data_IF_426576071048
#
_entry.id   IF_426576071048
#
_cell.length_a   1.000
_cell.length_b   1.000
_cell.length_c   1.000
_cell.angle_alpha   90.00
_cell.angle_beta   90.00
_cell.angle_gamma   90.00
#
_symmetry.space_group_name_H-M   'P 1'
#
loop_
_entity.id
_entity.type
_entity.pdbx_description
1 polymer ?
#
# COMPACT_ATOMS: atom_id res chain seq x y z
N UNK A 1 -23.62 -13.67 16.16
CA UNK A 1 -22.51 -13.26 15.65
C UNK A 1 -21.60 -12.55 16.66
N UNK A 2 -20.44 -12.98 16.69
CA UNK A 2 -19.49 -12.75 17.95
C UNK A 2 -18.92 -11.29 17.18
N UNK A 3 -19.13 -10.43 18.07
CA UNK A 3 -18.38 -8.97 17.75
C UNK A 3 -17.01 -8.96 18.82
N UNK A 4 -16.22 -9.58 17.33
CA UNK A 4 -15.03 -9.84 17.86
C UNK A 4 -14.49 -7.78 18.66
N UNK A 5 -13.83 -7.89 19.90
CA UNK A 5 -13.94 -6.44 20.52
C UNK A 5 -12.42 -5.89 19.68
N UNK A 6 -12.73 -5.08 19.18
CA UNK A 6 -12.30 -4.13 18.77
C UNK A 6 -11.86 -2.75 20.05
N UNK A 7 -10.27 -2.86 19.90
CA UNK A 7 -10.24 -1.84 21.03
C UNK A 7 -9.82 -0.60 19.82
N UNK A 8 -10.53 0.79 20.16
CA UNK A 8 -9.97 1.88 19.87
C UNK A 8 -9.02 2.05 20.43
N UNK A 9 -7.83 2.80 20.33
CA UNK A 9 -6.79 3.85 20.75
C UNK A 9 -6.41 5.49 19.64
N UNK A 10 -6.23 5.82 20.11
CA UNK A 10 -5.74 7.36 20.11
C UNK A 10 -3.65 7.22 20.15
N UNK A 11 -3.33 6.92 19.05
CA UNK A 11 -1.72 7.33 19.51
C UNK A 11 -1.04 8.65 18.73
N UNK A 12 -0.80 8.99 19.96
CA UNK A 12 0.34 10.43 19.53
C UNK A 12 1.20 10.29 18.74
N UNK A 13 1.72 10.62 17.51
CA UNK A 13 2.40 10.95 16.79
C UNK A 13 3.89 11.80 17.40
N UNK A 14 5.10 11.62 16.84
CA UNK A 14 6.29 12.74 17.36
C UNK A 14 6.17 14.03 17.81
N UNK A 15 5.20 14.89 16.50
CA UNK A 15 4.81 16.05 16.49
C UNK A 15 3.62 16.31 17.67
N UNK A 16 2.77 15.46 18.08
CA UNK A 16 1.86 15.60 19.22
C UNK A 16 0.32 15.02 17.79
N UNK A 17 0.60 14.95 16.46
CA UNK A 17 -0.68 14.45 15.57
C UNK A 17 -1.65 13.55 16.28
N UNK A 18 -2.54 13.59 17.15
CA UNK A 18 -3.47 12.18 17.39
C UNK A 18 -3.51 11.53 15.93
N UNK A 19 -3.52 10.10 16.21
CA UNK A 19 -3.48 9.08 15.33
C UNK A 19 -4.51 7.91 15.25
N UNK A 20 -5.77 7.92 14.52
CA UNK A 20 -6.78 6.72 15.44
C UNK A 20 -6.35 5.84 14.66
N UNK A 21 -6.08 4.46 15.63
CA UNK A 21 -5.75 2.71 15.63
C UNK A 21 -6.91 2.20 16.51
N UNK A 22 -7.23 0.57 15.40
CA UNK A 22 -7.77 -0.17 16.06
C UNK A 22 -7.06 -1.59 16.10
N UNK A 23 -7.09 -2.15 17.45
CA UNK A 23 -6.69 -3.39 17.64
C UNK A 23 -7.22 -4.47 17.80
N UNK A 24 -7.43 -5.83 17.35
CA UNK A 24 -7.95 -7.03 16.83
C UNK A 24 -7.25 -7.94 17.44
N UNK A 25 -7.97 -8.93 18.25
CA UNK A 25 -6.88 -9.97 18.77
C UNK A 25 -6.43 -9.74 19.85
N UNK A 26 -5.69 -10.52 20.81
CA UNK A 26 -4.85 -10.70 22.33
C UNK A 26 -3.90 -9.87 22.43
N UNK A 27 -3.47 -8.99 23.10
CA UNK A 27 -1.95 -8.71 23.31
C UNK A 27 -0.92 -9.42 23.19
N UNK A 28 -1.14 -10.96 23.44
CA UNK A 28 -0.14 -12.07 23.70
C UNK A 28 0.01 -12.88 22.48
N UNK A 29 -0.74 -12.08 21.17
CA UNK A 29 -0.81 -13.08 20.39
C UNK A 29 0.80 -13.07 19.66
N UNK A 30 1.22 -13.88 19.51
CA UNK A 30 2.62 -14.26 18.73
C UNK A 30 3.19 -13.64 17.76
N UNK A 31 2.43 -12.82 16.77
CA UNK A 31 2.75 -12.32 16.04
C UNK A 31 1.32 -10.72 15.64
N UNK A 32 1.85 -9.57 15.34
CA UNK A 32 0.97 -8.40 15.30
C UNK A 32 1.39 -8.28 13.55
N UNK A 33 -0.17 -7.89 12.64
CA UNK A 33 -0.10 -7.47 11.76
C UNK A 33 -0.76 -6.41 11.96
N UNK A 34 0.22 -5.30 11.11
CA UNK A 34 -0.17 -3.92 10.47
C UNK A 34 -0.56 -3.52 9.69
N UNK A 35 -1.41 -3.43 9.50
CA UNK A 35 -1.81 -2.68 7.68
C UNK A 35 -2.14 -1.61 7.73
N UNK A 36 -1.72 -0.81 6.79
CA UNK A 36 -1.21 0.55 5.97
C UNK A 36 -1.60 0.84 4.94
N UNK A 37 -2.84 1.61 4.99
CA UNK A 37 -3.72 2.09 3.82
C UNK A 37 -3.36 2.97 2.87
N UNK A 38 -3.80 3.08 1.84
CA UNK A 38 -3.08 3.91 0.52
C UNK A 38 -4.00 5.12 0.85
N UNK A 39 -2.77 6.33 -0.16
CA UNK A 39 -3.56 7.57 -0.50
C UNK A 39 -5.09 7.56 -0.57
N UNK A 40 -5.78 8.72 0.23
CA UNK A 40 -7.42 8.74 0.22
C UNK A 40 -7.93 7.56 0.47
N UNK A 41 -7.56 6.50 1.52
CA UNK A 41 -8.35 5.78 1.61
C UNK A 41 -8.35 5.84 3.21
N UNK A 42 -8.83 4.97 4.13
CA UNK A 42 -8.56 5.12 5.80
C UNK A 42 -8.83 3.63 6.05
N UNK A 43 -9.04 3.04 7.50
CA UNK A 43 -9.20 1.84 7.92
C UNK A 43 -10.03 0.98 7.40
N UNK A 44 -11.50 1.94 6.86
CA UNK A 44 -12.72 0.88 6.46
C UNK A 44 -12.23 0.42 5.33
N UNK A 45 -11.15 0.77 4.26
CA UNK A 45 -11.02 -0.08 3.48
C UNK A 45 -9.88 -1.64 3.62
N UNK A 46 -10.15 -1.70 4.90
CA UNK A 46 -9.31 -3.08 4.88
C UNK A 46 -11.31 -4.39 6.04
N UNK A 47 -11.67 -3.59 5.84
CA UNK A 47 -13.11 -4.43 6.43
C UNK A 47 -13.22 -5.62 6.10
N UNK A 48 -13.56 -5.61 4.68
CA UNK A 48 -13.69 -6.94 3.70
C UNK A 48 -12.48 -8.12 4.13
N UNK A 49 -11.17 -7.52 3.98
CA UNK A 49 -10.18 -8.42 4.24
C UNK A 49 -9.81 -9.07 5.64
N UNK A 50 -10.08 -7.48 6.75
CA UNK A 50 -10.42 -8.25 7.82
C UNK A 50 -11.20 -9.45 8.42
N UNK A 51 -12.68 -9.39 7.84
CA UNK A 51 -13.34 -10.52 8.31
C UNK A 51 -13.16 -11.25 7.51
N UNK A 52 -12.19 -11.49 6.17
CA UNK A 52 -12.20 -12.44 5.70
C UNK A 52 -10.72 -13.18 6.76
N UNK A 53 -9.78 -12.57 7.24
CA UNK A 53 -8.75 -13.00 8.14
C UNK A 53 -9.16 -13.21 9.15
N UNK A 54 -10.13 -13.03 10.61
CA UNK A 54 -10.62 -13.20 11.05
C UNK A 54 -11.37 -14.88 11.37
N UNK A 55 -11.69 -14.91 10.29
CA UNK A 55 -12.09 -16.63 9.82
C UNK A 55 -11.23 -17.20 9.92
N UNK A 56 -9.86 -16.94 8.83
CA UNK A 56 -8.70 -17.98 8.82
C UNK A 56 -8.04 -17.80 10.45
N UNK A 57 -7.42 -16.79 10.68
CA UNK A 57 -6.83 -16.87 12.37
C UNK A 57 -7.60 -16.75 13.49
N UNK A 58 -8.84 -16.82 13.28
CA UNK A 58 -9.86 -16.12 15.01
C UNK A 58 -9.48 -15.23 15.32
N UNK A 59 -8.90 -15.67 17.00
CA UNK A 59 -8.63 -14.71 18.42
C UNK A 59 -7.33 -14.70 18.36
N UNK A 60 -6.35 -15.55 17.33
CA UNK A 60 -5.28 -15.93 17.86
C UNK A 60 -3.75 -15.48 17.62
N UNK A 61 -4.17 -14.39 16.18
CA UNK A 61 -3.34 -12.83 15.13
C UNK A 61 -3.76 -11.85 15.90
N UNK A 62 -3.39 -11.25 15.94
CA UNK A 62 -3.64 -9.83 16.44
C UNK A 62 -3.11 -8.84 15.84
N UNK A 63 -4.33 -8.09 14.92
CA UNK A 63 -4.59 -7.11 13.63
C UNK A 63 -4.14 -5.94 14.32
N UNK A 64 -3.50 -4.57 13.80
CA UNK A 64 -3.50 -3.35 13.86
C UNK A 64 -3.70 -2.79 12.16
N UNK A 65 -4.82 -1.77 12.62
CA UNK A 65 -4.88 -0.63 11.69
C UNK A 65 -5.49 0.64 12.36
N UNK A 66 -4.74 1.64 10.93
CA UNK A 66 -4.86 2.76 11.64
C UNK A 66 -4.98 3.84 10.94
N UNK A 67 -5.22 5.21 11.04
CA UNK A 67 -5.69 5.96 9.79
C UNK A 67 -4.27 6.93 10.39
N UNK A 68 -3.51 7.25 8.72
CA UNK A 68 -2.51 8.46 8.55
C UNK A 68 -3.09 9.77 9.26
N UNK A 69 -2.24 10.50 9.46
CA UNK A 69 -2.79 11.75 9.48
C UNK A 69 -3.51 12.70 8.42
N UNK A 70 -4.16 13.12 8.65
CA UNK A 70 -5.52 13.77 7.94
C UNK A 70 -5.84 13.16 7.29
N UNK A 71 -6.14 11.83 7.19
CA UNK A 71 -7.35 10.49 6.86
C UNK A 71 -8.17 10.05 7.73
N UNK A 72 -9.48 9.73 7.90
CA UNK A 72 -10.13 9.05 8.41
C UNK A 72 -10.89 9.72 9.85
N UNK A 73 -10.57 9.11 10.85
CA UNK A 73 -10.43 9.88 12.20
C UNK A 73 -9.31 9.66 12.81
N UNK A 74 -7.87 10.32 12.30
CA UNK A 74 -6.95 10.78 12.64
C UNK A 74 -7.17 12.09 12.32
N UNK A 75 -6.35 13.10 13.15
CA UNK A 75 -6.51 14.53 13.25
C UNK A 75 -5.57 15.25 12.06
N UNK A 76 -6.55 16.40 11.50
CA UNK A 76 -4.88 16.52 10.49
C UNK A 76 -4.10 17.53 11.54
N UNK A 77 -2.83 17.95 9.97
CA UNK A 77 -1.80 18.08 10.40
C UNK A 77 -1.09 19.28 10.10
N UNK A 78 0.22 20.05 10.13
CA UNK A 78 0.17 21.27 9.59
C UNK A 78 0.82 20.34 7.33
N UNK A 79 0.18 21.15 6.71
CA UNK A 79 0.24 20.61 5.27
C UNK A 79 1.93 20.04 5.31
N UNK A 80 2.71 20.52 5.22
CA UNK A 80 4.06 20.31 5.14
C UNK A 80 4.76 19.25 5.99
N UNK A 81 4.02 18.29 6.51
CA UNK A 81 4.23 17.37 7.59
C UNK A 81 3.14 15.96 6.67
N UNK A 82 2.31 16.40 5.63
CA UNK A 82 2.14 15.30 4.74
C UNK A 82 2.80 14.60 3.81
N UNK A 83 3.96 13.76 4.41
CA UNK A 83 5.19 13.42 3.43
C UNK A 83 5.09 11.82 3.73
N UNK A 84 5.65 11.17 2.54
CA UNK A 84 5.69 9.77 3.24
C UNK A 84 6.65 9.33 4.20
N UNK A 85 7.94 10.32 4.47
CA UNK A 85 8.46 9.76 5.55
C UNK A 85 7.94 10.35 6.71
N UNK A 86 7.22 11.13 6.77
CA UNK A 86 6.59 11.41 8.21
C UNK A 86 5.64 10.28 8.27
N UNK A 87 4.81 9.65 7.44
CA UNK A 87 4.12 8.73 7.52
C UNK A 87 4.96 7.43 8.60
N UNK A 88 5.70 7.00 7.55
CA UNK A 88 6.97 6.39 8.30
C UNK A 88 7.47 6.95 9.93
N UNK A 89 7.37 8.08 10.01
CA UNK A 89 7.48 8.26 11.90
C UNK A 89 6.40 7.83 12.66
N UNK A 90 5.09 8.06 11.81
CA UNK A 90 4.12 7.99 12.21
C UNK A 90 3.58 6.29 12.94
N UNK A 91 3.65 5.49 12.16
CA UNK A 91 4.09 3.81 11.88
C UNK A 91 4.84 3.64 12.64
N UNK A 92 6.24 4.32 13.00
CA UNK A 92 6.52 4.03 14.37
C UNK A 92 6.39 4.33 15.51
N UNK A 93 5.73 5.13 15.93
CA UNK A 93 5.17 6.25 16.94
C UNK A 93 3.21 4.84 17.08
N UNK A 94 2.96 4.08 15.91
CA UNK A 94 1.91 3.69 16.46
C UNK A 94 2.56 1.94 16.22
N UNK A 95 3.59 1.63 15.82
CA UNK A 95 4.16 0.67 16.68
C UNK A 95 4.94 0.36 18.17
N UNK A 96 5.21 1.57 18.66
CA UNK A 96 5.74 1.76 19.97
C UNK A 96 4.28 1.71 20.67
N UNK A 97 3.41 2.26 20.58
CA UNK A 97 2.37 2.33 21.52
C UNK A 97 1.05 1.00 21.34
N UNK A 98 1.13 0.62 20.44
CA UNK A 98 -0.33 -0.61 19.91
C UNK A 98 0.65 -2.35 20.25
N UNK A 99 2.18 -2.20 19.91
CA UNK A 99 2.49 -3.51 19.34
C UNK A 99 4.37 -2.98 20.27
N UNK A 100 4.61 -2.83 21.45
CA UNK A 100 5.73 -2.49 22.03
C UNK A 100 6.78 -3.57 21.75
N UNK A 101 6.35 -4.91 21.95
CA UNK A 101 7.39 -5.94 21.71
C UNK A 101 6.69 -6.73 20.58
N UNK A 102 7.45 -7.95 20.35
CA UNK A 102 7.12 -8.81 19.84
C UNK A 102 7.25 -8.62 18.71
N UNK A 103 7.34 -9.82 17.20
CA UNK A 103 7.41 -9.78 16.31
C UNK A 103 6.44 -8.85 15.28
N UNK A 104 6.03 -8.30 14.15
CA UNK A 104 5.71 -7.53 13.64
C UNK A 104 5.76 -7.67 12.15
N UNK A 105 4.41 -8.05 11.33
CA UNK A 105 4.54 -8.44 10.02
C UNK A 105 3.65 -6.83 9.24
N UNK A 106 3.91 -6.08 8.33
CA UNK A 106 3.86 -4.72 7.99
C UNK A 106 3.19 -5.27 6.74
N UNK A 107 1.62 -5.12 6.05
CA UNK A 107 1.07 -5.21 5.05
C UNK A 107 0.35 -3.92 4.63
N UNK A 108 1.19 -2.79 3.35
CA UNK A 108 0.97 -1.87 3.39
C UNK A 108 0.17 -1.95 1.67
N UNK A 109 -0.63 -1.13 1.37
CA UNK A 109 -1.82 -1.10 -0.03
C UNK A 109 -1.21 0.49 -0.35
N UNK A 110 -0.93 -0.14 -1.58
CA UNK A 110 -0.57 1.62 -2.28
C UNK A 110 0.22 2.86 -2.08
N UNK A 111 -0.08 3.63 -1.16
CA UNK A 111 0.86 4.67 -0.48
C UNK A 111 1.24 3.92 0.81
N UNK A 112 0.47 3.33 0.90
CA UNK A 112 0.88 2.03 2.36
C UNK A 112 2.12 1.43 2.25
N UNK A 113 2.14 0.57 1.11
CA UNK A 113 3.48 0.11 0.67
C UNK A 113 4.45 1.10 0.83
N UNK A 114 4.56 1.96 0.48
CA UNK A 114 5.41 2.95 0.19
C UNK A 114 6.05 3.57 1.21
N UNK A 115 5.26 3.81 2.11
CA UNK A 115 5.72 3.64 3.88
C UNK A 115 6.50 3.00 4.59
N UNK A 116 5.69 1.48 3.94
CA UNK A 116 6.40 0.53 4.80
C UNK A 116 7.98 0.37 4.29
N UNK A 117 8.29 0.96 3.23
CA UNK A 117 9.60 0.94 2.12
C UNK A 117 10.18 2.39 3.18
N UNK A 118 9.74 3.42 3.65
CA UNK A 118 10.28 4.76 4.02
C UNK A 118 10.37 4.19 5.25
N UNK A 119 9.49 3.26 6.29
CA UNK A 119 9.69 3.17 7.24
C UNK A 119 11.27 1.99 7.32
N UNK A 120 11.58 1.14 6.63
CA UNK A 120 12.37 -0.17 6.46
C UNK A 120 13.61 1.38 5.97
N UNK A 121 13.71 2.21 5.60
CA UNK A 121 15.03 3.70 5.52
C UNK A 121 15.54 4.16 7.16
N UNK A 122 14.21 4.54 6.88
CA UNK A 122 14.21 5.21 8.63
C UNK A 122 14.67 4.40 9.66
N UNK A 123 13.90 3.23 9.95
CA UNK A 123 14.33 2.34 11.22
C UNK A 123 14.81 1.19 11.08
N UNK A 124 16.06 0.83 10.47
CA UNK A 124 16.44 -0.29 9.59
C UNK A 124 16.56 -1.25 10.48
N UNK A 125 17.27 -0.75 12.09
CA UNK A 125 17.66 -1.76 13.06
C UNK A 125 16.35 -2.74 13.28
N UNK A 126 15.46 -2.46 13.08
CA UNK A 126 13.83 -2.82 13.33
C UNK A 126 13.87 -4.27 12.54
N UNK A 127 14.32 -3.68 11.06
CA UNK A 127 14.38 -4.90 10.17
C UNK A 127 15.10 -6.58 10.55
N UNK A 128 14.44 -7.45 10.75
CA UNK A 128 15.04 -8.82 10.71
C UNK A 128 14.82 -9.19 11.83
N UNK A 129 14.68 -8.20 13.30
CA UNK A 129 14.92 -8.36 14.23
C UNK A 129 13.32 -8.22 14.67
N UNK A 130 12.75 -7.43 14.35
CA UNK A 130 11.37 -6.88 15.52
C UNK A 130 10.04 -7.03 13.74
N UNK A 131 10.17 -6.53 12.73
CA UNK A 131 9.98 -6.39 11.57
C UNK A 131 10.08 -7.57 11.00
N UNK A 132 9.46 -8.98 10.69
CA UNK A 132 9.92 -10.33 10.53
C UNK A 132 9.24 -10.71 8.89
N UNK A 133 8.62 -9.84 8.63
CA UNK A 133 7.75 -9.70 7.15
C UNK A 133 6.95 -8.66 6.51
N UNK A 134 6.71 -8.12 5.28
CA UNK A 134 6.28 -7.44 4.77
C UNK A 134 5.51 -7.66 3.72
N UNK A 135 4.42 -7.31 3.32
CA UNK A 135 3.06 -7.24 2.25
C UNK A 135 3.11 -5.92 1.49
N UNK A 136 3.38 -5.97 0.45
CA UNK A 136 3.50 -4.94 -0.30
C UNK A 136 2.50 -4.92 -1.85
N UNK A 137 0.75 -4.45 -1.47
CA UNK A 137 -0.12 -4.73 -2.22
C UNK A 137 0.01 -3.21 -3.07
N UNK A 138 -0.43 -3.29 -4.45
CA UNK A 138 -0.38 -2.28 -5.38
C UNK A 138 0.37 -1.10 -5.26
N UNK A 139 2.18 -1.49 -4.84
CA UNK A 139 2.95 -0.20 -4.42
C UNK A 139 3.78 -0.05 -5.79
N UNK A 140 4.86 0.88 -5.28
CA UNK A 140 5.86 0.43 -6.39
C UNK A 140 7.14 1.39 -4.88
N UNK A 141 8.63 1.18 -5.52
CA UNK A 141 9.65 1.26 -5.29
C UNK A 141 10.21 2.82 -5.26
N UNK A 142 9.57 3.11 -7.04
CA UNK A 142 9.71 4.73 -7.31
C UNK A 142 9.03 4.35 -8.80
N UNK A 143 9.02 5.75 -9.15
CA UNK A 143 9.04 5.84 -10.85
C UNK A 143 7.07 5.73 -11.19
N UNK A 144 6.13 5.97 -10.22
CA UNK A 144 5.02 6.02 -10.41
C UNK A 144 4.42 7.42 -11.43
N UNK A 145 5.24 8.23 -11.61
CA UNK A 145 5.32 8.97 -13.08
C UNK A 145 5.13 8.44 -14.52
N UNK A 146 5.95 7.73 -14.26
CA UNK A 146 6.48 7.07 -16.27
C UNK A 146 5.64 6.09 -16.42
N UNK A 147 4.60 5.11 -15.78
CA UNK A 147 3.63 4.58 -16.40
C UNK A 147 1.97 4.72 -15.75
N UNK A 148 1.37 4.09 -16.59
CA UNK A 148 -0.40 4.30 -16.49
C UNK A 148 -0.49 5.91 -16.43
N UNK A 149 -1.60 6.00 -14.95
CA UNK A 149 -2.19 6.93 -15.08
C UNK A 149 -1.25 8.18 -14.64
N UNK A 150 -0.12 7.31 -13.81
CA UNK A 150 0.81 8.43 -13.03
C UNK A 150 1.67 9.65 -14.31
N UNK A 151 1.45 9.10 -15.49
CA UNK A 151 2.06 9.61 -16.67
C UNK A 151 1.15 11.18 -16.58
N UNK A 152 0.38 11.57 -16.31
CA UNK A 152 -0.42 12.67 -16.18
C UNK A 152 -0.36 13.27 -14.70
N UNK A 153 0.42 12.97 -14.10
CA UNK A 153 1.17 13.64 -12.67
C UNK A 153 2.12 14.34 -12.75
N UNK A 154 2.77 15.12 -13.64
CA UNK A 154 3.69 15.77 -13.76
C UNK A 154 3.95 16.70 -12.64
N UNK A 155 4.96 17.07 -12.59
CA UNK A 155 5.74 18.02 -11.43
C UNK A 155 4.96 19.32 -11.33
N UNK A 156 4.91 19.86 -12.47
CA UNK A 156 3.79 21.19 -12.65
C UNK A 156 2.50 21.43 -12.17
N UNK A 157 1.95 20.27 -12.74
CA UNK A 157 0.15 20.08 -12.64
C UNK A 157 0.17 19.79 -10.89
N UNK A 158 1.01 19.15 -10.19
CA UNK A 158 1.19 19.17 -9.11
C UNK A 158 1.26 20.14 -7.69
N UNK A 159 2.59 21.17 -8.36
CA UNK A 159 3.14 22.30 -7.71
C UNK A 159 1.59 22.91 -8.21
N UNK A 160 1.28 23.19 -9.36
CA UNK A 160 0.08 24.14 -9.19
C UNK A 160 -1.57 23.82 -8.63
N UNK A 161 -1.20 22.40 -8.12
CA UNK A 161 -2.56 22.04 -7.27
C UNK A 161 -2.47 22.25 -6.20
N UNK A 162 -1.22 22.42 -5.39
CA UNK A 162 -0.59 22.68 -4.52
C UNK A 162 -0.78 24.45 -4.40
N UNK A 163 -0.25 24.95 -5.18
CA UNK A 163 -0.51 26.54 -4.95
C UNK A 163 -1.98 27.00 -4.64
N UNK A 164 -2.76 26.40 -5.89
CA UNK A 164 -4.08 26.86 -5.74
C UNK A 164 -4.95 26.28 -4.30
N UNK A 165 -4.55 25.30 -3.95
CA UNK A 165 -5.24 24.36 -2.85
C UNK A 165 -4.58 25.77 -1.39
N UNK A 166 -3.73 25.87 -1.74
CA UNK A 166 -2.80 27.31 -0.57
C UNK A 166 -4.01 28.46 -0.46
N UNK A 167 -3.87 28.67 -1.60
CA UNK A 167 -4.56 30.01 -1.82
C UNK A 167 -6.46 30.58 -2.07
N UNK A 168 -6.77 29.17 -1.95
CA UNK A 168 -8.22 29.26 -2.05
C UNK A 168 -8.87 27.50 -1.44
N UNK A 169 -8.56 27.22 -0.37
CA UNK A 169 -8.42 25.85 0.32
C UNK A 169 -10.43 25.74 0.37
N UNK A 170 -10.77 26.45 0.50
CA UNK A 170 -12.25 26.46 1.03
C UNK A 170 -12.93 26.37 -0.20
N UNK A 171 -12.62 27.10 -1.39
CA UNK A 171 -13.66 27.32 -2.80
C UNK A 171 -13.10 25.92 -3.00
N UNK A 172 -11.98 25.42 -3.86
CA UNK A 172 -11.58 24.19 -4.07
C UNK A 172 -11.86 22.88 -3.29
N UNK A 173 -11.96 23.22 -1.93
CA UNK A 173 -13.17 22.03 -1.46
C UNK A 173 -14.57 21.92 -1.61
N UNK A 174 -15.49 23.48 -1.82
CA UNK A 174 -16.68 23.25 -2.28
C UNK A 174 -16.99 22.70 -3.95
N UNK A 175 -15.65 23.15 -4.84
CA UNK A 175 -15.87 22.44 -6.13
C UNK A 175 -15.55 21.40 -6.11
N UNK A 176 -14.92 20.69 -5.07
CA UNK A 176 -14.88 19.13 -5.04
C UNK A 176 -16.04 18.53 -5.01
N UNK A 177 -16.71 19.35 -3.75
CA UNK A 177 -17.76 18.37 -3.56
C UNK A 177 -18.98 18.70 -4.91
N UNK A 178 -18.88 19.56 -5.34
CA UNK A 178 -19.89 19.76 -6.18
C UNK A 178 -19.90 19.16 -7.42
N UNK A 179 -18.32 18.49 -7.55
CA UNK A 179 -17.98 18.16 -8.91
C UNK A 179 -18.09 16.61 -8.37
N UNK A 180 -18.40 16.38 -7.21
CA UNK A 180 -18.34 14.25 -6.84
C UNK A 180 -18.84 13.67 -8.50
N UNK A 181 -20.16 13.99 -8.28
CA UNK A 181 -20.83 12.96 -9.42
C UNK A 181 -20.88 13.41 -10.72
N UNK A 182 -19.79 14.08 -11.51
CA UNK A 182 -18.97 13.92 -12.89
C UNK A 182 -18.02 13.30 -12.24
N UNK A 183 -17.03 13.22 -11.37
CA UNK A 183 -15.57 12.71 -11.20
C UNK A 183 -15.92 11.14 -10.93
N UNK A 184 -16.59 10.87 -10.10
CA UNK A 184 -17.29 9.51 -9.59
C UNK A 184 -17.18 8.41 -10.70
N UNK A 185 -17.61 8.55 -11.85
CA UNK A 185 -17.25 7.24 -12.90
C UNK A 185 -15.87 7.20 -13.21
N UNK A 186 -14.85 8.03 -13.40
CA UNK A 186 -13.21 8.17 -13.30
C UNK A 186 -13.12 7.76 -12.62
N UNK A 187 -13.19 8.26 -11.24
CA UNK A 187 -12.71 7.24 -9.95
C UNK A 187 -13.01 5.58 -10.08
N UNK A 188 -13.87 5.35 -9.92
CA UNK A 188 -14.33 4.12 -10.51
C UNK A 188 -13.59 3.19 -11.31
N UNK A 189 -13.48 4.24 -12.51
CA UNK A 189 -12.55 3.41 -13.41
C UNK A 189 -11.30 3.08 -12.78
N UNK A 190 -10.76 4.51 -12.18
CA UNK A 190 -9.06 4.19 -12.45
C UNK A 190 -9.07 3.66 -10.70
N UNK A 191 -9.92 3.08 -9.88
CA UNK A 191 -9.25 2.09 -8.97
C UNK A 191 -10.26 0.71 -8.87
N UNK A 192 -10.76 0.55 -9.83
CA UNK A 192 -11.40 -1.49 -10.05
C UNK A 192 -11.06 -1.77 -11.59
N UNK A 193 -10.70 -2.70 -11.53
CA UNK A 193 -10.08 -3.64 -12.77
C UNK A 193 -11.73 -3.89 -13.84
N UNK A 194 -12.70 -3.99 -12.81
CA UNK A 194 -13.71 -4.67 -13.40
C UNK A 194 -14.90 -3.48 -13.41
N UNK A 195 -16.22 -4.00 -14.50
CA UNK A 195 -17.18 -2.93 -14.28
C UNK A 195 -18.21 -3.48 -13.41
N UNK A 196 -18.06 -4.94 -12.70
CA UNK A 196 -19.02 -5.63 -12.15
C UNK A 196 -18.57 -5.63 -10.58
N UNK A 197 -18.16 -4.42 -10.07
CA UNK A 197 -17.49 -4.23 -8.69
C UNK A 197 -18.91 -4.23 -7.91
N UNK A 198 -18.77 -4.55 -6.88
CA UNK A 198 -20.13 -4.90 -5.57
C UNK A 198 -20.08 -3.36 -5.40
N UNK A 199 -21.45 -2.47 -5.57
CA UNK A 199 -21.90 -1.61 -5.00
C UNK A 199 -21.11 -0.71 -3.65
N UNK A 200 -21.43 -1.49 -3.47
CA UNK A 200 -20.99 -1.12 -1.42
C UNK A 200 -19.28 -1.03 -1.55
N UNK A 201 -18.90 -1.79 -2.16
CA UNK A 201 -17.31 -1.35 -2.43
C UNK A 201 -17.12 -0.11 -2.89
N UNK A 202 -17.58 -0.13 -4.19
CA UNK A 202 -17.36 1.14 -5.28
C UNK A 202 -17.68 2.59 -4.12
N UNK A 203 -19.15 2.23 -3.72
CA UNK A 203 -19.54 3.28 -2.66
C UNK A 203 -18.52 3.53 -1.98
N UNK A 204 -18.06 2.89 -0.78
CA UNK A 204 -17.08 3.13 0.53
C UNK A 204 -15.79 3.91 0.05
N UNK A 205 -15.33 3.44 -1.38
CA UNK A 205 -13.87 4.09 -1.83
C UNK A 205 -14.60 5.28 -2.40
N UNK A 206 -15.43 5.87 -3.03
CA UNK A 206 -16.15 6.67 -3.20
C UNK A 206 -15.90 7.75 -2.31
N UNK A 207 -16.78 7.41 -0.86
CA UNK A 207 -16.96 7.88 -0.01
C UNK A 207 -15.77 8.60 1.02
N UNK A 208 -14.62 7.62 1.08
CA UNK A 208 -13.41 7.80 1.31
C UNK A 208 -12.18 8.82 1.17
N UNK A 209 -12.26 8.64 -0.56
CA UNK A 209 -12.18 9.29 -1.28
C UNK A 209 -12.74 11.17 -1.36
N UNK A 210 -14.12 11.22 -1.12
CA UNK A 210 -14.65 12.29 -0.85
C UNK A 210 -14.34 13.03 0.57
N UNK A 211 -14.17 12.21 1.57
CA UNK A 211 -14.14 12.74 2.83
C UNK A 211 -12.62 13.20 2.86
N UNK A 212 -12.08 12.75 2.26
CA UNK A 212 -10.39 13.10 2.46
C UNK A 212 -10.34 14.83 1.84
N UNK A 213 -9.89 15.37 3.04
CA UNK A 213 -9.51 17.12 2.45
C UNK A 213 -8.38 17.45 1.14
N UNK A 214 -8.89 18.21 0.82
CA UNK A 214 -8.22 18.74 -0.67
C UNK A 214 -6.39 18.72 -0.07
N UNK A 215 -6.27 19.60 0.96
CA UNK A 215 -4.83 19.60 1.27
C UNK A 215 -4.27 18.96 0.80
N UNK A 216 -4.57 17.56 2.42
CA UNK A 216 -3.99 15.93 2.47
C UNK A 216 -3.93 15.54 1.18
N UNK A 217 -4.89 15.61 -0.03
CA UNK A 217 -4.66 15.09 -1.10
C UNK A 217 -3.45 15.65 -2.06
N UNK A 218 -3.74 17.22 -1.93
CA UNK A 218 -2.51 17.35 -2.82
C UNK A 218 -1.07 17.74 -1.93
N UNK A 219 -1.13 17.38 -0.87
CA UNK A 219 0.51 17.46 -0.13
C UNK A 219 1.19 15.85 -0.19
N UNK A 220 0.25 14.96 -0.06
CA UNK A 220 0.52 13.67 -0.44
C UNK A 220 0.92 12.98 -1.87
N UNK A 221 0.46 13.58 -2.84
CA UNK A 221 0.16 13.29 -4.20
C UNK A 221 1.89 14.02 -4.66
N UNK A 222 2.02 15.18 -3.80
CA UNK A 222 3.33 15.86 -4.43
C UNK A 222 5.06 14.79 -3.47
N UNK A 223 4.57 14.33 -2.29
CA UNK A 223 5.72 13.37 -2.14
C UNK A 223 5.33 12.09 -2.49
N UNK A 224 4.49 11.58 -2.99
CA UNK A 224 4.26 10.20 -3.98
C UNK A 224 4.81 10.72 -5.19
N UNK A 225 4.87 11.47 -6.00
CA UNK A 225 5.59 11.55 -7.66
C UNK A 225 6.93 11.77 -6.98
N UNK A 226 7.46 12.28 -6.18
CA UNK A 226 9.13 12.34 -5.68
C UNK A 226 9.70 11.15 -4.98
N UNK A 227 8.49 10.04 -4.65
CA UNK A 227 9.06 8.63 -4.47
C UNK A 227 9.85 8.10 -4.83
N UNK A 228 11.16 7.80 -4.18
CA UNK A 228 12.23 6.87 -4.69
C UNK A 228 12.83 5.98 -3.26
N UNK A 229 12.83 4.94 -3.07
CA UNK A 229 13.21 3.93 -2.33
C UNK A 229 13.59 2.88 -2.80
N UNK A 230 14.08 2.82 -4.18
CA UNK A 230 14.81 1.50 -4.40
C UNK A 230 15.89 1.25 -4.03
N UNK A 231 16.58 2.07 -3.14
CA UNK A 231 17.94 1.39 -2.45
C UNK A 231 17.55 0.71 -1.13
N UNK A 232 16.15 1.09 -0.72
CA UNK A 232 16.01 0.51 1.04
C UNK A 232 15.50 -0.85 0.03
N UNK A 233 15.35 -1.38 -0.90
CA UNK A 233 14.45 -3.24 -1.03
C UNK A 233 15.91 -3.92 -0.64
N UNK A 234 16.95 -3.41 -0.60
CA UNK A 234 18.22 -4.34 -0.40
C UNK A 234 17.94 -4.41 1.04
N UNK A 235 17.69 -3.98 2.28
CA UNK A 235 17.19 -4.32 3.47
C UNK A 235 16.04 -4.93 3.87
N UNK A 236 15.47 -5.32 2.92
CA UNK A 236 13.83 -6.11 2.87
C UNK A 236 14.82 -7.87 2.20
N UNK A 237 16.10 -7.90 1.58
CA UNK A 237 15.97 -9.05 0.68
C UNK A 237 15.46 -10.20 1.37
N UNK A 238 16.24 -9.65 2.84
CA UNK A 238 16.24 -11.49 3.31
C UNK A 238 14.97 -11.64 4.32
N UNK A 239 13.84 -10.85 3.96
CA UNK A 239 12.48 -10.98 4.74
C UNK A 239 11.28 -11.66 4.06
N UNK A 240 10.78 -12.64 4.36
CA UNK A 240 9.45 -12.98 3.53
C UNK A 240 8.77 -11.49 3.34
N UNK A 241 8.65 -11.95 1.85
CA UNK A 241 7.75 -10.66 1.34
C UNK A 241 6.53 -11.42 0.69
N UNK A 242 5.13 -10.63 0.43
CA UNK A 242 4.38 -10.02 -0.14
C UNK A 242 4.44 -9.39 -1.39
N UNK A 243 4.76 -9.60 -2.49
CA UNK A 243 4.35 -8.25 -3.35
C UNK A 243 3.03 -8.90 -4.18
N UNK A 244 1.81 -7.90 -4.32
CA UNK A 244 0.69 -8.17 -4.88
C UNK A 244 0.36 -7.27 -5.81
N UNK A 245 -0.29 -7.54 -6.81
CA UNK A 245 -1.12 -6.52 -7.54
C UNK A 245 -1.74 -6.65 -8.93
N UNK A 246 -2.90 -5.75 -9.83
CA UNK A 246 -4.21 -6.22 -9.93
C UNK A 246 -2.96 -6.13 -11.60
N UNK A 247 -3.70 -7.26 -12.56
CA UNK A 247 -2.97 -6.89 -13.90
C UNK A 247 -4.21 -5.64 -14.16
N UNK A 248 -4.89 -5.22 -13.96
CA UNK A 248 -6.23 -4.23 -14.74
C UNK A 248 -5.68 -2.85 -13.75
N UNK A 249 -4.90 -2.61 -12.93
CA UNK A 249 -4.09 -1.85 -12.37
C UNK A 249 -3.79 -0.38 -13.23
N UNK A 250 -4.17 0.52 -13.53
CA UNK A 250 -4.08 1.54 -14.50
C UNK A 250 -3.44 2.53 -13.61
N UNK A 251 -3.28 2.28 -12.26
CA UNK A 251 -2.67 3.78 -11.44
C UNK A 251 -1.66 3.38 -10.97
N UNK A 252 -1.45 1.94 -10.49
CA UNK A 252 0.07 1.24 -10.47
C UNK A 252 -0.02 0.71 -10.97
N UNK A 253 0.45 0.40 -12.45
CA UNK A 253 0.97 -1.03 -12.92
C UNK A 253 1.50 -1.97 -12.45
N UNK A 254 0.63 -3.06 -13.17
CA UNK A 254 1.62 -4.56 -12.37
C UNK A 254 3.49 -4.59 -12.68
N UNK A 255 3.27 -3.82 -13.58
CA UNK A 255 4.97 -3.72 -13.79
C UNK A 255 5.69 -3.17 -12.53
N UNK A 256 5.26 -2.78 -11.79
CA UNK A 256 5.80 -2.21 -10.35
C UNK A 256 6.37 -3.13 -9.80
N UNK A 257 5.07 -4.31 -9.26
CA UNK A 257 4.88 -5.23 -8.87
C UNK A 257 6.40 -6.36 -9.13
N UNK A 258 6.49 -6.45 -10.71
CA UNK A 258 7.47 -7.17 -11.11
C UNK A 258 8.95 -6.77 -10.64
N UNK A 259 8.47 -5.11 -10.61
CA UNK A 259 10.20 -4.57 -10.36
C UNK A 259 10.28 -5.02 -8.89
N UNK A 260 9.68 -4.56 -7.94
CA UNK A 260 9.53 -4.81 -6.63
C UNK A 260 9.96 -6.46 -5.99
N UNK A 261 9.50 -7.17 -6.67
CA UNK A 261 9.71 -9.08 -6.44
C UNK A 261 10.84 -9.13 -6.99
N UNK A 262 11.65 -8.63 -7.95
CA UNK A 262 12.73 -8.37 -8.36
C UNK A 262 14.30 -8.64 -7.62
N UNK A 263 13.70 -7.88 -6.88
CA UNK A 263 14.79 -7.17 -5.98
C UNK A 263 14.61 -7.96 -4.76
N UNK A 264 13.80 -8.07 -4.26
CA UNK A 264 13.49 -9.03 -2.43
C UNK A 264 13.78 -10.23 -2.86
N UNK A 265 15.01 -11.12 -2.38
CA UNK A 265 14.95 -12.64 -2.59
C UNK A 265 14.41 -13.45 -1.85
N UNK A 266 13.03 -13.23 -1.14
CA UNK A 266 12.50 -14.40 -0.74
C UNK A 266 10.89 -13.61 -0.60
N UNK A 267 10.41 -12.80 -2.10
CA UNK A 267 9.05 -12.55 -2.57
C UNK A 267 8.84 -13.62 -3.07
N UNK A 268 6.81 -13.79 -2.52
CA UNK A 268 6.07 -14.06 -3.66
C UNK A 268 5.24 -13.14 -4.33
N UNK A 269 5.67 -13.37 -5.67
CA UNK A 269 4.54 -12.20 -6.67
C UNK A 269 3.54 -12.98 -6.65
N UNK A 270 1.93 -12.14 -6.60
CA UNK A 270 0.88 -12.42 -6.58
C UNK A 270 0.51 -11.87 -7.83
N UNK A 271 -0.03 -12.15 -8.70
CA UNK A 271 -0.90 -11.28 -9.78
C UNK A 271 -2.23 -11.63 -9.94
N UNK A 272 -3.31 -11.03 -9.30
CA UNK A 272 -4.59 -10.83 -9.36
C UNK A 272 -5.38 -10.80 -11.24
N UNK A 273 -5.49 -11.35 -11.71
CA UNK A 273 -6.00 -11.28 -12.79
C UNK A 273 -7.83 -10.64 -12.92
N UNK A 274 -7.50 -9.50 -13.69
CA UNK A 274 -8.74 -8.17 -14.37
C UNK A 274 -8.83 -7.48 -12.67
N UNK A 275 -7.86 -7.67 -11.96
CA UNK A 275 -8.17 -6.73 -10.89
C UNK A 275 -7.66 -5.68 -10.75
N UNK A 276 -8.48 -4.48 -10.22
CA UNK A 276 -7.80 -3.08 -10.59
C UNK A 276 -6.93 -2.40 -9.20
N UNK A 277 -6.66 -1.00 -9.02
CA UNK A 277 -5.87 -0.79 -7.56
C UNK A 277 -6.59 -0.87 -6.61
N UNK A 278 -7.78 -1.05 -6.01
CA UNK A 278 -8.43 -1.34 -4.81
C UNK A 278 -8.73 -2.94 -4.78
N UNK A 279 -7.35 -3.31 -5.05
CA UNK A 279 -7.46 -4.97 -4.91
C UNK A 279 -8.17 -5.86 -3.65
N UNK A 280 -7.26 -5.16 -2.44
CA UNK A 280 -7.73 -5.06 -1.26
C UNK A 280 -9.74 -4.95 -1.21
N UNK A 281 -9.96 -4.46 -1.72
CA UNK A 281 -11.38 -4.00 -1.42
C UNK A 281 -12.64 -5.22 -2.79
N UNK A 282 -11.42 -5.15 -3.70
CA UNK A 282 -11.67 -6.06 -4.75
C UNK A 282 -12.16 -7.27 -4.87
N UNK A 283 -10.61 -8.37 -4.37
CA UNK A 283 -10.49 -9.35 -4.13
C UNK A 283 -9.84 -10.00 -2.93
N UNK A 284 -10.50 -9.44 -1.60
CA UNK A 284 -10.53 -9.07 -0.12
C UNK A 284 -10.10 -10.75 -0.12
N UNK A 285 -10.91 -11.75 -0.65
CA UNK A 285 -10.34 -13.08 0.02
C UNK A 285 -9.37 -13.66 -0.73
N UNK A 286 -8.63 -13.47 -1.87
CA UNK A 286 -7.92 -13.66 -2.14
C UNK A 286 -6.24 -12.98 -1.71
N UNK A 287 -6.53 -11.74 -1.38
CA UNK A 287 -5.73 -10.92 -1.01
C UNK A 287 -5.47 -11.24 0.62
N UNK A 288 -6.59 -11.99 1.31
CA UNK A 288 -6.09 -12.38 2.81
C UNK A 288 -5.13 -13.92 2.69
N UNK A 289 -6.19 -14.74 1.71
CA UNK A 289 -5.22 -15.49 1.43
C UNK A 289 -3.61 -15.77 1.47
N UNK A 290 -3.45 -14.84 0.65
CA UNK A 290 -1.69 -14.26 0.25
C UNK A 290 -0.76 -13.90 1.85
N UNK A 291 -1.93 -12.73 2.51
CA UNK A 291 -2.05 -11.87 3.44
C UNK A 291 -1.32 -13.26 4.67
N UNK A 292 -1.90 -14.28 4.56
CA UNK A 292 -2.08 -15.17 5.53
C UNK A 292 -1.13 -16.40 5.78
N UNK A 293 -0.73 -16.69 4.53
CA UNK A 293 1.06 -17.03 3.97
C UNK A 293 1.68 -16.11 4.18
N UNK A 294 2.11 -15.10 3.77
CA UNK A 294 3.06 -14.24 4.16
C UNK A 294 3.32 -14.73 5.48
N UNK A 295 2.32 -14.54 6.78
CA UNK A 295 2.23 -14.06 8.16
C UNK A 295 3.28 -15.56 8.64
N UNK A 296 2.70 -16.81 7.96
CA UNK A 296 3.18 -18.15 8.17
C UNK A 296 4.44 -18.12 8.09
N UNK A 297 4.71 -18.09 6.24
CA UNK A 297 6.26 -18.37 6.26
C UNK A 297 7.23 -16.52 7.34
N UNK A 298 6.51 -15.95 7.57
CA UNK A 298 7.58 -14.75 8.50
C UNK A 298 7.38 -15.24 9.88
N UNK A 299 6.82 -16.44 10.25
CA UNK A 299 6.79 -16.97 11.81
C UNK A 299 7.32 -18.66 11.92
N UNK A 300 7.31 -18.85 11.18
CA UNK A 300 7.80 -20.14 10.54
C UNK A 300 6.92 -21.42 10.81
N UNK A 301 5.54 -20.78 10.78
CA UNK A 301 4.23 -21.53 11.40
C UNK A 301 3.74 -22.65 9.61
N UNK A 302 4.28 -23.99 9.46
CA UNK A 302 3.23 -24.58 8.71
C UNK A 302 2.72 -24.18 8.12
N UNK A 303 2.18 -23.77 7.09
CA UNK A 303 0.75 -23.20 6.30
C UNK A 303 -0.30 -24.45 6.83
N UNK A 304 -1.74 -23.95 7.53
CA UNK A 304 -2.78 -24.82 7.30
C UNK A 304 -3.39 -25.37 6.12
N UNK A 305 -2.54 -26.20 5.17
CA UNK A 305 -3.17 -26.81 3.65
C UNK A 305 -4.47 -26.81 3.97
N UNK A 306 -5.66 -26.30 3.04
CA UNK A 306 -6.93 -26.35 3.38
C UNK A 306 -6.75 -27.62 2.76
N UNK A 307 -7.58 -28.74 2.96
CA UNK A 307 -7.73 -29.71 2.29
C UNK A 307 -9.09 -29.35 1.45
N UNK A 308 -8.63 -29.93 0.11
CA UNK A 308 -9.20 -29.52 -1.34
C UNK A 308 -10.22 -28.20 -1.93
N UNK A 309 -9.15 -27.83 -2.27
CA UNK A 309 -9.45 -27.10 -3.60
C UNK A 309 -8.14 -26.91 -4.57
N UNK A 310 -7.73 -27.69 -5.77
CA UNK A 310 -6.96 -27.48 -6.70
C UNK A 310 -7.11 -25.90 -6.84
N UNK A 311 -5.96 -25.19 -7.08
CA UNK A 311 -5.36 -24.12 -7.68
C UNK A 311 -4.29 -24.74 -8.38
N UNK A 312 -4.57 -24.21 -9.66
CA UNK A 312 -3.35 -24.78 -10.65
C UNK A 312 -2.30 -23.30 -10.43
N UNK A 313 -1.42 -23.21 -9.30
CA UNK A 313 0.08 -23.11 -9.33
C UNK A 313 0.90 -22.84 -10.08
N UNK A 314 0.77 -22.72 -11.26
CA UNK A 314 1.47 -22.71 -12.57
C UNK A 314 2.70 -21.55 -12.07
N UNK A 315 3.67 -22.06 -11.54
CA UNK A 315 5.16 -20.94 -10.94
C UNK A 315 5.63 -21.15 -12.16
N UNK A 316 5.28 -19.75 -13.11
CA UNK A 316 5.90 -19.32 -14.19
C UNK A 316 7.43 -19.15 -14.49
N UNK A 317 8.09 -19.74 -14.97
CA UNK A 317 9.15 -19.43 -15.61
C UNK A 317 9.17 -17.72 -16.54
N UNK A 318 8.78 -16.83 -15.57
CA UNK A 318 9.09 -15.78 -16.84
C UNK A 318 10.64 -14.83 -16.74
N UNK A 319 11.53 -15.67 -15.87
CA UNK A 319 12.41 -14.93 -15.76
C UNK A 319 13.70 -14.88 -17.34
N UNK A 320 12.99 -15.53 -18.24
CA UNK A 320 13.47 -15.79 -19.81
C UNK A 320 13.09 -15.11 -20.89
N UNK A 321 12.20 -14.40 -20.88
CA UNK A 321 11.57 -13.48 -21.85
C UNK A 321 11.45 -11.96 -22.20
N UNK A 322 11.91 -11.23 -20.96
CA UNK A 322 12.81 -9.75 -21.19
C UNK A 322 13.45 -9.20 -20.88
N UNK A 323 14.65 -10.34 -21.21
CA UNK A 323 15.83 -9.51 -21.37
C UNK A 323 16.43 -9.25 -22.82
N UNK A 324 15.73 -9.21 -23.78
CA UNK A 324 15.64 -9.28 -25.03
C UNK A 324 16.06 -7.66 -25.24
N UNK A 325 16.96 -6.76 -24.91
CA UNK A 325 16.56 -5.05 -25.34
C UNK A 325 18.18 -5.69 -25.51
N UNK A 326 18.71 -5.56 -27.11
CA UNK A 326 19.81 -5.71 -27.74
C UNK A 326 20.36 -4.33 -27.39
N UNK A 327 21.62 -4.18 -27.24
CA UNK A 327 22.37 -2.76 -26.86
C UNK A 327 22.95 -2.55 -28.09
N UNK A 328 22.86 -1.39 -28.48
CA UNK A 328 23.14 -0.95 -30.39
C UNK A 328 24.72 -0.90 -30.17
N UNK A 329 25.69 -2.08 -30.84
CA UNK A 329 26.85 -1.59 -30.75
C UNK A 329 27.20 -0.49 -31.51
N UNK A 330 27.43 0.55 -31.43
CA UNK A 330 28.42 1.23 -32.17
C UNK A 330 29.62 1.47 -32.35
N UNK A 331 29.63 0.58 -33.61
CA UNK A 331 31.17 0.44 -34.63
C UNK A 331 31.55 1.73 -35.27
N UNK A 332 32.31 2.47 -34.20
CA UNK A 332 32.95 3.63 -35.18
C UNK A 332 34.04 2.85 -36.31
N UNK A 333 33.59 3.32 -37.25
CA UNK A 333 35.03 2.93 -38.54
C UNK A 333 35.79 4.30 -38.75
N UNK A 334 36.99 4.26 -38.64
CA UNK A 334 37.17 5.69 -38.34
C UNK A 334 37.68 5.51 -40.41
N UNK A 335 37.92 7.07 -40.90
CA UNK A 335 38.78 6.59 -42.68
C UNK A 335 39.67 7.17 -42.30
N UNK A 336 41.05 6.23 -43.16
CA UNK A 336 42.20 6.37 -43.31
C UNK A 336 42.78 7.27 -44.17
N UNK A 337 43.41 8.28 -43.76
CA UNK A 337 43.95 9.37 -44.52
C UNK A 337 44.99 8.81 -45.12
N UNK A 338 44.31 9.67 -46.98
CA UNK A 338 45.54 9.94 -48.07
C UNK A 338 45.39 11.01 -48.62
#
# INVERSE_FOLDING_TARGET
MSTTNATRVTVCADDGTPLAAWTFGPSTASVTVVFVHGHCLRTESWWFLRDQLLRQWGSGTRMVFYDHRGHGDSAGADPMTYTIDQLGHDLDAVLRAVAPTGPVVLVGHSMGAMVVLAYARLFPATIGTRVVGVGLIAGAAAGITAVGLGRLLNRHTVTSLRVAVQRAPRALQVSKRLGRRVFEPMVREASFGSRRVNPRMAALATAMLNDTPLPTMAYFLDSLIHFDETPTLRLLSDLPALVLGGSADIMIPFAHSVVLAAQLGRAELVRLDGAGHSVILERAEEVAVAVAALVDRATGTPALTPEGRGADTAALPVLAALVGMESPSVTATLPAAG
#
